data_IF_508903725494
#
_entry.id   IF_508903725494
#
_cell.length_a   1.000
_cell.length_b   1.000
_cell.length_c   1.000
_cell.angle_alpha   90.00
_cell.angle_beta   90.00
_cell.angle_gamma   90.00
#
_symmetry.space_group_name_H-M   'P 1'
#
loop_
_entity.id
_entity.type
_entity.pdbx_description
1 polymer ?
#
# COMPACT_ATOMS: atom_id res chain seq x y z
N UNK A 1 4.92 -9.56 8.20
CA UNK A 1 4.70 -8.43 8.07
C UNK A 1 4.26 -7.55 9.40
N UNK A 2 4.07 -8.73 10.66
CA UNK A 2 4.74 -7.87 11.96
C UNK A 2 5.79 -7.69 12.38
N UNK A 3 6.97 -8.31 11.99
CA UNK A 3 8.42 -8.12 11.93
C UNK A 3 8.72 -6.53 11.39
N UNK A 4 7.83 -6.18 10.09
CA UNK A 4 8.56 -5.34 9.19
C UNK A 4 7.81 -3.63 10.25
N UNK A 5 6.73 -4.01 11.10
CA UNK A 5 5.98 -2.81 11.48
C UNK A 5 6.86 -2.61 13.05
N UNK A 6 7.29 -3.84 13.56
CA UNK A 6 8.15 -3.65 14.89
C UNK A 6 10.22 -2.99 14.47
N UNK A 7 10.44 -3.34 13.49
CA UNK A 7 11.72 -3.16 12.69
C UNK A 7 11.46 -1.45 12.32
N UNK A 8 10.62 -0.54 12.16
CA UNK A 8 10.13 0.27 11.29
C UNK A 8 10.09 1.13 12.26
N UNK A 9 9.49 0.98 13.70
CA UNK A 9 8.65 1.37 14.71
C UNK A 9 10.19 2.44 14.85
N UNK A 10 11.16 1.97 14.97
CA UNK A 10 12.10 2.93 15.58
C UNK A 10 12.65 3.44 15.06
N UNK A 11 13.02 3.57 13.09
CA UNK A 11 13.68 4.53 12.62
C UNK A 11 12.42 5.87 12.43
N UNK A 12 10.65 5.39 12.48
CA UNK A 12 9.47 6.22 12.53
C UNK A 12 9.60 7.25 13.65
N UNK A 13 9.51 7.14 15.07
CA UNK A 13 10.00 7.33 16.69
C UNK A 13 11.10 8.52 16.25
N UNK A 14 12.41 7.99 15.82
CA UNK A 14 13.32 9.25 15.56
C UNK A 14 12.78 10.12 14.40
N UNK A 15 12.14 9.79 13.48
CA UNK A 15 11.90 10.76 12.50
C UNK A 15 10.52 11.44 13.21
N UNK A 16 9.69 11.11 13.25
CA UNK A 16 8.66 11.94 13.89
C UNK A 16 9.03 12.57 15.00
N UNK A 17 9.96 12.53 16.02
CA UNK A 17 10.71 13.14 16.68
C UNK A 17 11.61 14.77 16.31
N UNK A 18 12.30 14.13 15.23
CA UNK A 18 13.08 15.43 14.37
C UNK A 18 11.78 16.54 13.65
N UNK A 19 10.91 15.42 13.03
CA UNK A 19 9.73 16.54 12.53
C UNK A 19 9.33 17.15 13.34
N UNK A 20 8.51 16.78 14.50
CA UNK A 20 8.23 17.66 15.30
C UNK A 20 8.53 18.94 16.18
N UNK A 21 10.37 18.02 16.32
CA UNK A 21 11.27 19.49 17.06
C UNK A 21 11.26 20.60 16.14
N UNK A 22 11.44 20.42 14.82
CA UNK A 22 11.16 21.37 13.45
C UNK A 22 10.68 22.01 13.43
N UNK A 23 9.06 21.13 13.55
CA UNK A 23 7.69 22.07 13.92
C UNK A 23 7.54 23.30 15.06
N UNK A 24 8.48 23.07 16.22
CA UNK A 24 8.09 23.29 17.36
C UNK A 24 8.96 25.09 17.19
N UNK A 25 10.47 24.26 16.81
CA UNK A 25 11.33 25.63 16.08
C UNK A 25 10.85 26.46 15.21
N UNK A 26 9.75 26.56 14.00
CA UNK A 26 9.37 27.16 13.47
C UNK A 26 7.99 27.53 14.53
N UNK A 27 7.19 27.04 14.70
CA UNK A 27 6.19 27.62 16.05
C UNK A 27 6.55 28.41 16.62
N UNK A 28 7.93 28.39 17.15
CA UNK A 28 8.24 29.46 18.24
C UNK A 28 9.07 31.21 17.04
N UNK A 29 9.50 30.92 16.61
CA UNK A 29 9.98 31.84 15.61
C UNK A 29 9.16 32.81 14.78
N UNK A 30 8.34 32.15 14.69
CA UNK A 30 6.89 32.76 14.18
C UNK A 30 5.97 34.00 14.56
N UNK A 31 5.71 34.93 14.20
CA UNK A 31 4.03 35.32 14.93
C UNK A 31 2.56 34.67 14.18
N UNK A 32 2.10 34.13 15.52
CA UNK A 32 0.85 34.31 15.40
C UNK A 32 -0.14 34.78 13.73
N UNK A 33 -0.46 33.92 12.88
CA UNK A 33 -0.83 34.03 11.69
C UNK A 33 -1.20 32.88 11.09
N UNK A 34 -2.31 32.96 9.93
CA UNK A 34 -3.00 31.99 9.00
C UNK A 34 -2.10 31.69 8.45
N UNK A 35 -0.98 32.18 7.49
CA UNK A 35 0.46 31.77 7.39
C UNK A 35 1.22 30.44 8.17
N UNK A 36 1.26 30.69 8.85
CA UNK A 36 1.95 29.74 10.18
C UNK A 36 1.13 28.41 10.12
N UNK A 37 -0.23 28.56 10.59
CA UNK A 37 -0.95 27.24 10.13
C UNK A 37 -0.64 26.45 8.93
N UNK A 38 -0.85 27.09 7.65
CA UNK A 38 -0.60 26.46 6.43
C UNK A 38 0.69 25.96 6.22
N UNK A 39 1.96 26.66 6.80
CA UNK A 39 3.62 26.15 7.18
C UNK A 39 3.43 24.99 7.99
N UNK A 40 3.24 25.15 8.94
CA UNK A 40 3.13 23.78 10.14
C UNK A 40 2.37 22.66 9.72
N UNK A 41 0.94 23.27 9.65
CA UNK A 41 0.10 21.77 9.22
C UNK A 41 -0.03 21.38 7.99
N UNK A 42 0.53 22.64 6.95
CA UNK A 42 0.45 21.85 5.53
C UNK A 42 1.74 21.38 5.00
N UNK A 43 3.11 21.72 5.14
CA UNK A 43 3.99 21.59 4.93
C UNK A 43 4.80 20.79 5.46
N UNK A 44 5.25 21.11 6.58
CA UNK A 44 5.81 20.37 7.74
C UNK A 44 5.04 18.94 8.05
N UNK A 45 3.40 18.84 8.22
CA UNK A 45 2.43 17.63 8.79
C UNK A 45 2.28 16.33 7.59
N UNK A 46 2.62 17.59 6.42
CA UNK A 46 2.28 16.27 5.01
C UNK A 46 3.49 15.90 4.34
N UNK A 47 4.80 17.12 4.47
CA UNK A 47 5.97 16.73 4.03
C UNK A 47 6.72 15.39 4.88
N UNK A 48 6.30 15.61 6.69
CA UNK A 48 6.52 15.19 7.47
C UNK A 48 6.07 13.71 7.44
N UNK A 49 4.44 13.57 7.62
CA UNK A 49 3.47 12.25 7.38
C UNK A 49 4.71 11.39 6.28
N UNK A 50 4.58 11.85 4.86
CA UNK A 50 5.16 11.21 3.82
C UNK A 50 6.87 10.45 4.13
N UNK A 51 7.59 11.29 4.81
CA UNK A 51 8.76 10.72 5.49
C UNK A 51 8.96 9.87 6.47
N UNK A 52 7.72 10.00 7.51
CA UNK A 52 7.88 8.76 8.21
C UNK A 52 7.67 7.68 7.96
N UNK A 53 7.01 7.47 6.90
CA UNK A 53 6.18 6.41 6.25
C UNK A 53 7.60 5.67 5.33
N UNK A 54 8.34 6.52 4.75
CA UNK A 54 9.63 5.89 4.07
C UNK A 54 10.13 5.14 4.30
N UNK A 55 10.25 4.62 5.76
CA UNK A 55 11.32 3.67 6.43
C UNK A 55 10.52 2.17 6.55
N UNK A 56 9.25 2.42 6.96
CA UNK A 56 8.33 1.21 6.37
C UNK A 56 8.13 0.69 4.69
N UNK A 57 8.32 1.34 4.29
CA UNK A 57 7.98 1.21 2.87
C UNK A 57 9.20 0.58 2.46
N UNK A 58 10.73 1.17 2.59
CA UNK A 58 11.89 0.97 2.26
C UNK A 58 12.07 -0.95 2.71
N UNK A 59 11.79 -0.97 4.01
CA UNK A 59 11.70 -2.10 4.75
C UNK A 59 10.94 -3.50 4.05
N UNK A 60 9.69 -2.61 3.81
CA UNK A 60 8.46 -3.25 3.13
C UNK A 60 9.20 -3.99 1.59
N UNK A 61 9.92 -3.13 0.76
CA UNK A 61 10.46 -3.39 -0.37
C UNK A 61 11.82 -4.44 -0.09
N UNK A 62 12.28 -4.23 0.89
CA UNK A 62 13.67 -4.87 1.02
C UNK A 62 13.22 -6.74 1.51
N UNK A 63 12.23 -6.52 2.20
CA UNK A 63 11.61 -8.37 2.49
C UNK A 63 11.21 -8.68 1.16
N UNK A 64 10.24 -8.01 0.49
CA UNK A 64 9.57 -8.67 -1.08
C UNK A 64 10.66 -8.69 -1.81
N UNK A 65 11.89 -8.32 -1.62
CA UNK A 65 13.35 -8.87 -2.47
C UNK A 65 14.09 -9.69 -2.51
N UNK A 66 13.73 -10.18 -1.29
CA UNK A 66 14.76 -10.89 -0.10
C UNK A 66 13.59 -12.34 -0.74
N UNK A 67 12.13 -11.95 -0.48
CA UNK A 67 11.05 -13.30 -0.91
C UNK A 67 11.16 -13.53 -2.31
N UNK A 68 11.37 -12.50 -3.52
CA UNK A 68 11.11 -13.18 -4.66
C UNK A 68 13.07 -13.68 -5.13
N UNK A 69 13.80 -12.90 -4.70
CA UNK A 69 15.33 -13.82 -4.24
C UNK A 69 15.53 -15.11 -4.34
N UNK A 70 15.16 -15.90 -2.63
CA UNK A 70 14.84 -16.71 -2.22
C UNK A 70 13.88 -18.09 -3.29
N UNK A 71 13.25 -17.54 -4.35
CA UNK A 71 12.63 -17.84 -5.49
C UNK A 71 11.13 -18.63 -5.10
N UNK A 72 10.70 -18.57 -3.93
CA UNK A 72 9.76 -18.41 -2.93
C UNK A 72 8.07 -18.75 -4.04
N UNK A 73 8.35 -16.90 -4.32
CA UNK A 73 7.33 -16.29 -5.37
C UNK A 73 7.28 -17.28 -6.67
N UNK A 74 7.96 -18.18 -7.06
CA UNK A 74 7.79 -19.25 -8.25
C UNK A 74 7.19 -20.10 -7.81
N UNK A 75 7.40 -20.51 -6.85
CA UNK A 75 6.78 -21.84 -6.15
C UNK A 75 5.12 -21.15 -5.58
N UNK A 76 4.64 -20.52 -5.25
CA UNK A 76 3.37 -19.65 -4.96
C UNK A 76 3.00 -19.54 -6.41
N UNK A 77 3.42 -19.09 -7.49
CA UNK A 77 3.24 -18.98 -8.97
C UNK A 77 2.24 -19.82 -9.36
N UNK A 78 3.29 -21.00 -9.53
CA UNK A 78 3.08 -22.33 -10.11
C UNK A 78 1.70 -23.19 -9.39
N UNK A 79 1.76 -22.77 -7.93
CA UNK A 79 0.12 -23.65 -7.29
C UNK A 79 -0.93 -22.69 -7.50
N UNK A 80 -0.91 -21.54 -7.58
CA UNK A 80 -1.92 -20.85 -7.88
C UNK A 80 -2.47 -20.25 -9.10
N UNK A 81 -1.55 -21.09 -10.42
CA UNK A 81 -2.13 -20.70 -12.25
C UNK A 81 -3.27 -21.40 -12.10
N UNK A 82 -3.67 -22.78 -10.88
CA UNK A 82 -5.14 -22.91 -11.37
C UNK A 82 -6.15 -22.42 -11.60
N UNK A 83 -6.07 -21.82 -10.16
CA UNK A 83 -7.18 -20.32 -9.86
C UNK A 83 -7.07 -19.28 -10.92
N UNK A 84 -5.68 -18.81 -11.29
CA UNK A 84 -5.54 -17.07 -12.22
C UNK A 84 -6.11 -17.75 -13.67
N UNK A 85 -6.60 -18.99 -14.07
CA UNK A 85 -6.35 -19.44 -15.75
C UNK A 85 -7.72 -19.18 -15.24
N UNK A 86 -8.63 -19.78 -14.24
CA UNK A 86 -10.11 -19.53 -14.19
C UNK A 86 -10.71 -17.99 -14.25
N UNK A 87 -9.79 -16.98 -14.32
CA UNK A 87 -9.88 -15.71 -14.23
C UNK A 87 -9.46 -14.77 -15.74
N UNK A 88 -8.88 -15.99 -16.57
CA UNK A 88 -8.29 -15.47 -17.60
C UNK A 88 -7.33 -14.76 -17.45
N UNK A 89 -6.63 -14.71 -16.57
CA UNK A 89 -5.06 -14.64 -15.99
C UNK A 89 -3.65 -15.88 -15.95
N UNK A 90 -2.77 -15.25 -16.52
CA UNK A 90 -1.39 -16.24 -16.32
C UNK A 90 -1.13 -15.99 -15.06
N UNK A 91 -0.77 -17.22 -14.81
CA UNK A 91 -0.11 -17.93 -12.84
C UNK A 91 1.18 -16.90 -12.42
N UNK A 92 1.36 -16.21 -13.39
CA UNK A 92 2.51 -15.06 -12.91
C UNK A 92 2.11 -13.50 -12.87
N UNK A 93 0.72 -13.34 -12.95
CA UNK A 93 -0.35 -12.65 -12.30
C UNK A 93 -0.71 -12.36 -10.94
N UNK A 94 -0.31 -13.72 -10.30
CA UNK A 94 -0.77 -13.78 -8.94
C UNK A 94 0.63 -12.89 -8.29
N UNK A 95 1.42 -13.07 -8.56
CA UNK A 95 2.99 -12.13 -7.85
C UNK A 95 2.13 -10.74 -7.87
N UNK A 96 2.11 -9.97 -8.88
CA UNK A 96 1.51 -8.61 -8.25
C UNK A 96 0.61 -8.37 -7.84
N UNK A 97 -0.67 -9.15 -7.85
CA UNK A 97 -1.53 -8.76 -7.30
C UNK A 97 -1.36 -9.03 -5.87
N UNK A 98 -0.83 -9.83 -5.01
CA UNK A 98 -0.77 -10.24 -3.35
C UNK A 98 0.80 -8.98 -2.92
N UNK A 99 1.07 -8.91 -4.36
CA UNK A 99 2.27 -7.72 -3.50
C UNK A 99 1.29 -6.58 -3.60
N UNK A 100 0.15 -6.07 -4.39
CA UNK A 100 -0.45 -5.35 -4.35
C UNK A 100 -1.25 -5.02 -2.84
N UNK A 101 -1.55 -5.83 -2.20
CA UNK A 101 -2.15 -5.41 -0.74
C UNK A 101 -1.01 -4.70 0.22
N UNK A 102 0.18 -5.19 -0.50
CA UNK A 102 1.36 -4.42 0.69
C UNK A 102 1.47 -3.42 0.07
N UNK A 103 2.02 -2.86 -1.13
CA UNK A 103 2.22 -1.98 -2.07
C UNK A 103 1.88 -1.86 -3.45
N UNK A 104 1.32 -1.17 -3.79
CA UNK A 104 0.89 -1.34 -5.25
C UNK A 104 2.36 -0.69 -6.04
N UNK A 105 3.06 -0.05 -5.47
CA UNK A 105 4.46 0.45 -6.37
C UNK A 105 5.26 -0.95 -7.23
N UNK A 106 5.88 -1.69 -5.76
CA UNK A 106 6.35 -2.61 -6.39
C UNK A 106 5.62 -4.16 -7.10
N UNK A 107 4.08 -3.42 -6.87
CA UNK A 107 3.64 -4.73 -7.60
C UNK A 107 3.15 -4.37 -8.79
N UNK A 108 3.45 -3.22 -9.04
CA UNK A 108 3.36 -2.80 -11.06
C UNK A 108 4.27 -2.71 -11.63
N UNK A 109 5.49 -2.52 -11.06
CA UNK A 109 6.56 -3.01 -11.41
C UNK A 109 7.17 -4.70 -11.59
N UNK A 110 6.84 -5.60 -10.90
CA UNK A 110 7.10 -6.91 -11.02
C UNK A 110 6.02 -7.34 -11.94
N UNK A 111 4.53 -6.91 -12.39
CA UNK A 111 3.80 -6.71 -13.58
C UNK A 111 4.65 -7.40 -14.64
N UNK A 112 6.34 -6.45 -15.00
CA UNK A 112 6.95 -6.55 -15.95
C UNK A 112 7.15 -8.07 -16.28
N UNK A 113 7.34 -8.62 -15.43
CA UNK A 113 8.22 -9.88 -15.40
C UNK A 113 6.85 -10.97 -16.01
N UNK A 114 5.28 -10.36 -16.51
CA UNK A 114 4.64 -11.23 -17.31
C UNK A 114 5.00 -11.22 -18.91
N UNK A 115 5.10 -12.31 -19.39
CA UNK A 115 5.37 -12.54 -20.92
C UNK A 115 4.25 -11.85 -22.11
N UNK A 116 3.00 -12.31 -21.48
CA UNK A 116 2.01 -12.03 -22.33
C UNK A 116 1.50 -10.36 -22.20
N UNK A 117 1.76 -9.72 -23.18
CA UNK A 117 1.15 -8.06 -23.20
C UNK A 117 -0.13 -7.72 -22.49
N UNK A 118 -1.37 -8.71 -22.58
CA UNK A 118 -2.37 -8.55 -22.47
C UNK A 118 -2.72 -8.87 -20.95
N UNK A 119 -2.15 -10.05 -20.31
CA UNK A 119 -2.33 -10.23 -19.21
C UNK A 119 -1.37 -9.16 -18.01
N UNK A 120 -0.25 -9.02 -18.47
CA UNK A 120 0.57 -7.93 -18.17
C UNK A 120 -0.67 -6.35 -17.93
N UNK A 121 -0.97 -5.91 -18.74
CA UNK A 121 -2.03 -4.62 -19.03
C UNK A 121 -2.87 -4.72 -18.13
N UNK A 122 -3.64 -5.79 -18.04
CA UNK A 122 -4.86 -6.14 -16.84
C UNK A 122 -4.17 -6.33 -15.83
N UNK A 123 -3.30 -6.67 -15.72
CA UNK A 123 -2.78 -6.77 -13.58
C UNK A 123 -2.33 -5.90 -13.50
N UNK A 124 -1.80 -4.27 -14.55
CA UNK A 124 -1.33 -3.50 -13.72
C UNK A 124 -2.53 -2.80 -13.63
N UNK A 125 -3.96 -2.45 -14.39
CA UNK A 125 -5.13 -1.77 -14.43
C UNK A 125 -5.76 -2.35 -13.16
N UNK A 126 -6.13 -3.59 -12.60
CA UNK A 126 -6.67 -4.28 -11.56
C UNK A 126 -5.85 -4.07 -10.19
N UNK A 127 -4.22 -3.99 -10.40
CA UNK A 127 -3.79 -3.35 -9.26
C UNK A 127 -4.01 -2.65 -8.17
N UNK A 128 -4.59 -0.90 -9.22
CA UNK A 128 -4.82 -0.14 -7.78
C UNK A 128 -6.09 0.06 -7.18
N UNK A 129 -6.96 -1.26 -7.94
CA UNK A 129 -8.37 -1.23 -7.16
C UNK A 129 -8.19 -2.13 -5.59
N UNK A 130 -6.83 -3.46 -5.53
CA UNK A 130 -6.59 -3.88 -4.33
C UNK A 130 -5.82 -2.81 -3.47
N UNK A 131 -7.03 -2.88 -2.07
CA UNK A 131 -6.51 -2.09 -1.05
C UNK A 131 -5.46 -1.99 -0.49
N UNK A 132 -4.29 -1.15 -0.78
CA UNK A 132 -3.15 -1.49 -0.50
C UNK A 132 -2.80 -0.73 1.21
N UNK A 133 -1.91 -1.46 1.81
CA UNK A 133 -1.79 -1.10 3.18
C UNK A 133 -1.78 0.49 3.61
N UNK A 134 -1.17 1.26 2.34
CA UNK A 134 -1.68 2.53 2.85
C UNK A 134 -2.65 3.30 3.12
N UNK A 135 -3.25 2.82 2.35
CA UNK A 135 -4.85 2.96 2.06
C UNK A 135 -5.78 2.52 3.71
N UNK A 136 -5.06 2.00 4.68
CA UNK A 136 -5.68 1.35 5.57
C UNK A 136 -5.90 2.53 6.88
N UNK A 137 -4.98 3.26 7.00
CA UNK A 137 -4.87 4.24 8.10
C UNK A 137 -6.45 5.36 7.47
N UNK A 138 -6.55 5.44 6.31
CA UNK A 138 -7.65 6.83 5.85
C UNK A 138 -8.71 6.00 6.03
N UNK A 139 -8.86 4.55 5.61
CA UNK A 139 -10.15 3.86 5.99
C UNK A 139 -10.35 4.15 7.50
N UNK A 140 -9.49 3.78 8.40
CA UNK A 140 -9.69 3.97 9.62
C UNK A 140 -10.20 4.84 10.16
N UNK A 141 -9.59 6.34 9.52
CA UNK A 141 -10.05 7.61 9.91
C UNK A 141 -11.34 7.43 9.83
N UNK A 142 -11.69 7.23 8.46
CA UNK A 142 -13.10 7.44 7.88
C UNK A 142 -14.27 6.55 8.63
N UNK A 143 -14.06 5.50 8.72
CA UNK A 143 -14.92 4.01 9.44
C UNK A 143 -14.75 4.38 10.63
N UNK A 144 -14.07 4.83 11.20
CA UNK A 144 -14.21 5.00 12.87
C UNK A 144 -14.90 6.49 13.18
N UNK A 145 -14.75 7.45 12.19
CA UNK A 145 -15.61 8.67 12.44
C UNK A 145 -17.24 8.54 12.02
N UNK A 146 -17.52 7.40 10.99
CA UNK A 146 -18.64 7.73 10.65
C UNK A 146 -19.39 6.44 11.31
N UNK A 147 -18.20 5.05 11.90
CA UNK A 147 -19.03 4.04 12.04
C UNK A 147 -18.53 2.94 13.14
N UNK A 148 -18.33 3.89 14.64
CA UNK A 148 -17.85 3.70 15.63
C UNK A 148 -17.97 1.79 16.04
N UNK A 149 -19.35 1.83 16.28
CA UNK A 149 -19.76 0.38 16.44
C UNK A 149 -19.65 -0.70 15.23
N UNK A 150 -19.44 -0.73 14.20
CA UNK A 150 -18.89 -1.63 13.51
C UNK A 150 -17.61 -1.21 12.42
N UNK A 151 -17.09 -0.46 12.87
CA UNK A 151 -15.63 -0.27 11.99
C UNK A 151 -14.98 -1.52 11.39
N UNK A 152 -14.98 -3.05 12.45
CA UNK A 152 -14.18 -3.83 11.59
C UNK A 152 -15.17 -4.62 10.04
N UNK A 153 -16.65 -4.26 10.36
CA UNK A 153 -17.43 -5.32 9.45
C UNK A 153 -17.29 -4.66 8.70
N UNK A 154 -17.55 -2.78 8.15
CA UNK A 154 -17.66 -2.23 7.07
C UNK A 154 -15.95 -1.43 6.12
N UNK A 155 -14.56 -2.42 7.03
CA UNK A 155 -13.40 -2.59 6.65
C UNK A 155 -13.54 -3.75 6.12
N UNK A 156 -14.36 -4.75 6.24
CA UNK A 156 -14.35 -6.49 5.54
C UNK A 156 -15.07 -5.82 4.46
N UNK A 157 -16.16 -5.33 4.38
CA UNK A 157 -16.85 -5.10 3.39
C UNK A 157 -16.08 -4.35 1.87
N UNK A 158 -15.63 -3.04 2.43
CA UNK A 158 -14.67 -2.33 1.79
C UNK A 158 -13.77 -3.55 0.92
N UNK A 159 -12.76 -3.80 1.53
CA UNK A 159 -12.00 -4.83 0.92
C UNK A 159 -12.42 -5.94 0.50
N UNK A 160 -13.75 -6.56 0.39
CA UNK A 160 -14.32 -7.35 -0.02
C UNK A 160 -14.91 -7.25 -1.58
N UNK A 161 -15.35 -5.77 -1.22
CA UNK A 161 -15.77 -4.66 -2.82
C UNK A 161 -14.86 -4.87 -3.55
N UNK A 162 -13.14 -4.19 -3.10
CA UNK A 162 -12.42 -4.29 -4.11
C UNK A 162 -11.83 -5.15 -4.96
N UNK A 163 -11.72 -6.61 -4.05
CA UNK A 163 -11.47 -8.09 -4.66
C UNK A 163 -12.49 -7.89 -5.84
N UNK A 164 -13.61 -7.75 -5.50
CA UNK A 164 -14.82 -8.62 -6.30
C UNK A 164 -14.91 -7.69 -7.68
N UNK A 165 -14.56 -6.53 -7.33
CA UNK A 165 -14.49 -5.48 -8.41
C UNK A 165 -12.84 -6.00 -9.33
N UNK A 166 -11.98 -6.19 -8.68
CA UNK A 166 -10.59 -6.45 -9.24
C UNK A 166 -11.16 -7.72 -10.28
N UNK A 167 -11.59 -8.65 -9.59
CA UNK A 167 -12.19 -10.01 -10.34
C UNK A 167 -13.09 -9.76 -11.23
N UNK A 168 -14.22 -8.78 -11.50
CA UNK A 168 -14.83 -8.84 -12.66
C UNK A 168 -14.04 -8.02 -13.52
N UNK A 169 -13.10 -6.88 -13.16
CA UNK A 169 -12.85 -6.01 -14.15
C UNK A 169 -11.74 -7.12 -14.87
N UNK A 170 -10.52 -8.09 -14.18
CA UNK A 170 -10.00 -9.42 -14.92
C UNK A 170 -10.74 -9.84 -15.55
N UNK A 171 -11.92 -10.28 -15.47
CA UNK A 171 -12.77 -11.10 -16.47
C UNK A 171 -13.36 -10.17 -17.35
N UNK A 172 -13.30 -8.84 -17.67
CA UNK A 172 -14.11 -8.33 -18.63
C UNK A 172 -13.02 -7.34 -19.70
N UNK A 173 -12.05 -7.16 -18.71
CA UNK A 173 -10.42 -7.39 -19.96
C UNK A 173 -10.30 -8.27 -20.92
N UNK A 174 -10.24 -9.68 -20.00
CA UNK A 174 -9.50 -11.06 -20.42
C UNK A 174 -10.51 -11.26 -21.64
N UNK A 175 -11.63 -11.00 -21.88
CA UNK A 175 -12.80 -11.36 -22.64
C UNK A 175 -12.86 -10.54 -23.71
#
# INVERSE_FOLDING_TARGET
FEGTFVLGDYPMQGIEWLVGELGDLICNNMSEGPLKDLLVDGIIGGVGGVIVFLPNILLLYFFISLMEDSGYMARAAFIMDKIMHKMGLHGKSFIPLIMGFGCNVPAIMASRTIENRKSRLVTMLINPLMSCSARLPIYLLLVGAFFPNNASFVLLVIYAIGILLAVVMARLFCR
#
